data_IF_681035843080
#
_entry.id   IF_681035843080
#
_cell.length_a   1.000
_cell.length_b   1.000
_cell.length_c   1.000
_cell.angle_alpha   90.00
_cell.angle_beta   90.00
_cell.angle_gamma   90.00
#
_symmetry.space_group_name_H-M   'P 1'
#
loop_
_entity.id
_entity.type
_entity.pdbx_description
1 polymer ?
#
# COMPACT_ATOMS: atom_id res chain seq x y z
N UNK A 1 7.40 -5.89 -22.84
CA UNK A 1 7.31 -5.17 -21.78
C UNK A 1 5.33 -5.12 -21.06
N UNK A 2 5.00 -5.69 -21.96
CA UNK A 2 3.07 -6.06 -21.24
C UNK A 2 2.99 -6.45 -19.83
N UNK A 3 3.46 -7.46 -19.93
CA UNK A 3 3.61 -8.59 -18.67
C UNK A 3 3.16 -7.86 -17.23
N UNK A 4 4.17 -7.20 -17.19
CA UNK A 4 4.21 -5.79 -15.93
C UNK A 4 3.51 -4.46 -15.92
N UNK A 5 3.09 -3.91 -16.60
CA UNK A 5 2.48 -2.72 -16.78
C UNK A 5 0.76 -2.42 -16.61
N UNK A 6 0.28 -3.51 -16.51
CA UNK A 6 -1.48 -3.63 -17.03
C UNK A 6 -1.49 -2.85 -15.70
N UNK A 7 -3.00 -2.19 -15.68
CA UNK A 7 -3.51 -1.43 -14.55
C UNK A 7 -5.43 -2.12 -14.34
N UNK A 8 -5.75 -2.23 -13.44
CA UNK A 8 -6.84 -2.54 -13.23
C UNK A 8 -7.69 -1.36 -12.75
N UNK A 9 -8.12 -0.27 -13.72
CA UNK A 9 -8.87 0.69 -13.88
C UNK A 9 -10.71 0.22 -12.74
N UNK A 10 -10.60 -1.00 -12.55
CA UNK A 10 -11.88 -1.36 -11.90
C UNK A 10 -11.87 -2.52 -10.61
N UNK A 11 -12.85 -3.12 -10.19
CA UNK A 11 -12.87 -3.78 -9.59
C UNK A 11 -12.68 -3.87 -8.05
N UNK A 12 -11.36 -4.73 -7.20
CA UNK A 12 -10.79 -4.30 -6.11
C UNK A 12 -10.28 -3.22 -6.45
N UNK A 13 -11.04 -2.04 -6.47
CA UNK A 13 -10.18 -0.68 -6.16
C UNK A 13 -10.61 0.42 -5.96
N UNK A 14 -9.89 1.28 -5.06
CA UNK A 14 -11.38 2.25 -4.23
C UNK A 14 -10.21 3.34 -4.45
N UNK A 15 -10.75 4.60 -5.25
CA UNK A 15 -9.81 5.84 -5.62
C UNK A 15 -9.19 6.11 -7.21
N UNK A 16 -9.22 4.88 -7.63
CA UNK A 16 -8.56 4.81 -9.16
C UNK A 16 -9.08 5.15 -10.15
N UNK A 17 -8.86 6.06 -11.47
CA UNK A 17 -9.00 6.35 -12.60
C UNK A 17 -9.92 5.41 -13.31
N UNK A 18 -10.81 5.20 -13.70
CA UNK A 18 -11.83 4.25 -14.26
C UNK A 18 -11.73 4.25 -15.62
N UNK A 19 -11.02 5.58 -16.24
CA UNK A 19 -11.14 5.40 -17.81
C UNK A 19 -9.28 5.00 -17.98
N UNK A 20 -9.03 5.16 -17.04
CA UNK A 20 -6.83 4.82 -17.19
C UNK A 20 -7.32 3.59 -18.70
N UNK A 21 -6.38 3.41 -18.77
CA UNK A 21 -6.02 2.29 -20.17
C UNK A 21 -5.47 1.32 -19.57
N UNK A 22 -6.22 -0.53 -19.64
CA UNK A 22 -5.50 -1.67 -18.98
C UNK A 22 -4.38 -1.53 -19.25
N UNK A 23 -3.48 -1.53 -20.84
CA UNK A 23 -2.30 -1.41 -21.12
C UNK A 23 -1.57 0.33 -21.48
N UNK A 24 -0.68 0.40 -20.51
CA UNK A 24 -0.48 1.77 -20.55
C UNK A 24 0.58 1.74 -21.76
N UNK A 25 0.73 2.90 -22.46
CA UNK A 25 2.26 3.32 -23.53
C UNK A 25 3.42 3.19 -23.06
N UNK A 26 3.25 3.85 -21.43
CA UNK A 26 4.46 4.06 -20.97
C UNK A 26 4.21 3.12 -19.43
N UNK A 27 5.19 2.24 -19.12
CA UNK A 27 5.10 1.90 -18.11
C UNK A 27 5.85 2.64 -17.06
N UNK A 28 4.38 2.74 -15.65
CA UNK A 28 4.67 3.86 -14.52
C UNK A 28 3.93 3.10 -13.21
N UNK A 29 5.36 2.78 -12.45
CA UNK A 29 4.88 1.91 -11.14
C UNK A 29 4.98 2.91 -10.43
N UNK A 30 4.57 3.89 -9.83
CA UNK A 30 4.56 4.57 -8.72
C UNK A 30 3.06 4.68 -7.68
N UNK A 31 2.53 3.24 -7.22
CA UNK A 31 1.20 3.30 -6.37
C UNK A 31 0.71 3.81 -6.82
N UNK A 32 0.00 3.90 -8.15
CA UNK A 32 -0.77 4.56 -8.68
C UNK A 32 -1.88 3.55 -8.16
N UNK A 33 -3.31 3.66 -7.85
CA UNK A 33 -4.50 2.72 -7.45
C UNK A 33 -4.46 1.62 -8.92
N UNK A 34 -4.59 0.55 -9.21
CA UNK A 34 -5.38 -0.53 -9.72
C UNK A 34 -3.45 -0.88 -10.70
N UNK A 35 -1.88 -0.23 -10.60
CA UNK A 35 -1.31 -0.77 -10.84
C UNK A 35 -0.83 -1.65 -9.53
N UNK A 36 0.58 -1.96 -10.28
CA UNK A 36 1.20 -2.99 -9.22
C UNK A 36 1.95 -2.16 -8.24
N UNK A 37 2.78 -2.21 -6.88
CA UNK A 37 2.89 -1.92 -5.92
C UNK A 37 4.51 -1.63 -6.61
N UNK A 38 5.16 -0.23 -6.21
CA UNK A 38 6.32 -0.41 -6.59
C UNK A 38 7.47 -1.17 -5.58
N UNK A 39 8.50 -1.79 -6.93
CA UNK A 39 9.91 -2.68 -6.09
C UNK A 39 10.43 -2.13 -5.08
N UNK A 40 10.92 -2.41 -4.13
CA UNK A 40 12.35 -1.83 -3.20
C UNK A 40 12.62 -2.79 -2.27
N UNK A 41 13.97 -2.93 -2.04
CA UNK A 41 14.90 -4.01 -1.18
C UNK A 41 14.34 -3.26 0.29
N UNK A 42 13.96 -4.08 1.33
CA UNK A 42 14.61 -3.51 2.60
C UNK A 42 14.81 -4.16 3.47
N UNK A 43 15.33 -3.64 4.51
CA UNK A 43 15.73 -5.08 5.46
C UNK A 43 14.80 -5.43 6.69
N UNK A 44 14.37 -6.36 7.28
CA UNK A 44 13.30 -6.41 8.05
C UNK A 44 14.16 -7.29 9.45
N UNK A 45 14.22 -6.92 10.06
CA UNK A 45 15.05 -8.05 11.45
C UNK A 45 16.40 -8.41 11.06
N UNK A 46 16.99 -7.51 10.13
CA UNK A 46 18.91 -7.54 9.51
C UNK A 46 18.65 -8.78 8.02
N UNK A 47 17.80 -9.14 7.91
CA UNK A 47 17.58 -9.68 6.53
C UNK A 47 16.65 -8.66 5.59
N UNK A 48 17.53 -9.27 4.26
CA UNK A 48 16.89 -8.04 3.13
C UNK A 48 15.72 -8.99 2.92
N UNK A 49 14.93 -8.45 2.42
CA UNK A 49 13.33 -8.90 2.21
C UNK A 49 13.01 -7.94 0.41
N UNK A 50 11.82 -8.88 -0.36
CA UNK A 50 11.63 -7.81 -1.86
C UNK A 50 10.12 -7.22 -0.77
N UNK A 51 9.35 -6.05 -1.02
CA UNK A 51 8.46 -5.45 -0.61
C UNK A 51 7.32 -6.60 -1.23
N UNK A 52 7.70 -6.81 -2.39
CA UNK A 52 6.77 -7.83 -2.95
C UNK A 52 6.38 -9.39 -2.50
N UNK A 53 7.24 -9.51 -1.81
CA UNK A 53 7.28 -10.69 -1.06
C UNK A 53 6.47 -10.64 0.38
N UNK A 54 5.93 -9.81 0.80
CA UNK A 54 4.90 -9.26 1.69
C UNK A 54 3.61 -9.50 1.30
N UNK A 55 3.15 -9.62 -0.08
CA UNK A 55 1.84 -9.36 -0.69
C UNK A 55 1.02 -10.20 -0.96
N UNK A 56 1.32 -11.36 -0.31
CA UNK A 56 1.27 -12.90 -1.18
C UNK A 56 -0.05 -13.55 -0.64
N UNK A 57 -0.66 -13.27 1.05
CA UNK A 57 -1.46 -13.89 1.34
C UNK A 57 -2.79 -12.88 2.31
N UNK A 58 -2.26 -12.01 2.43
CA UNK A 58 -3.03 -10.60 3.19
C UNK A 58 -2.96 -9.40 2.09
N UNK A 59 -4.12 -8.67 2.53
CA UNK A 59 -3.70 -7.29 1.85
C UNK A 59 -2.81 -6.45 3.45
N UNK A 60 -1.83 -5.67 2.79
CA UNK A 60 -1.11 -4.92 3.35
C UNK A 60 -0.95 -3.44 3.00
N UNK A 61 -1.00 -2.58 4.47
CA UNK A 61 -1.13 -1.15 4.70
C UNK A 61 0.40 -1.16 4.74
N UNK A 62 1.19 -0.02 4.17
CA UNK A 62 2.18 -0.04 4.23
C UNK A 62 2.43 2.12 4.61
N UNK A 63 3.03 2.62 5.26
CA UNK A 63 3.29 3.65 5.74
C UNK A 63 4.72 3.86 6.60
N UNK A 64 4.69 5.54 6.81
CA UNK A 64 5.81 5.98 7.77
C UNK A 64 5.60 5.75 8.92
N UNK A 65 6.79 5.11 10.12
CA UNK A 65 6.86 5.29 11.32
C UNK A 65 6.35 6.71 11.43
N UNK A 66 6.01 6.52 13.13
CA UNK A 66 4.98 7.43 13.80
C UNK A 66 3.92 7.97 13.49
N UNK A 67 3.14 7.63 12.39
CA UNK A 67 1.78 7.74 12.04
C UNK A 67 0.86 6.77 12.17
N UNK A 68 -0.53 7.38 12.10
CA UNK A 68 -1.76 6.66 13.10
C UNK A 68 -1.92 5.43 12.31
N UNK A 69 -1.66 4.85 11.19
CA UNK A 69 -1.97 4.17 10.21
C UNK A 69 -2.36 2.52 10.19
N UNK A 70 -0.90 2.36 11.44
CA UNK A 70 -0.86 0.78 11.79
C UNK A 70 -1.19 0.27 12.88
N UNK A 71 -2.06 1.19 13.66
CA UNK A 71 -2.82 1.95 14.80
C UNK A 71 -4.39 1.22 14.28
N UNK A 72 -4.15 1.96 12.97
CA UNK A 72 -5.85 2.23 12.66
C UNK A 72 -5.88 0.63 11.94
N UNK A 73 -5.21 0.03 11.13
CA UNK A 73 -5.24 -1.04 10.50
C UNK A 73 -5.35 -2.33 11.16
N UNK A 74 -4.85 -2.36 12.87
CA UNK A 74 -4.99 -3.42 13.54
C UNK A 74 -6.27 -3.18 14.38
N UNK A 75 -6.88 -2.03 14.53
CA UNK A 75 -8.45 -2.02 14.82
C UNK A 75 -9.35 -2.20 13.31
N UNK A 76 -8.96 -1.96 12.39
CA UNK A 76 -9.75 -2.31 11.22
C UNK A 76 -9.62 -3.64 11.04
N UNK A 77 -8.94 -4.27 10.94
CA UNK A 77 -8.30 -5.81 10.94
C UNK A 77 -9.54 -6.33 11.60
N UNK A 78 -9.84 -6.17 12.93
CA UNK A 78 -10.16 -6.59 14.39
C UNK A 78 -11.86 -6.53 13.90
N UNK A 79 -11.99 -5.27 13.88
CA UNK A 79 -13.66 -4.64 13.34
C UNK A 79 -13.99 -5.44 11.86
N UNK A 80 -13.22 -5.94 11.32
CA UNK A 80 -13.74 -6.55 10.04
C UNK A 80 -13.43 -8.32 10.40
N UNK A 81 -12.61 -8.15 11.04
CA UNK A 81 -12.03 -10.01 11.50
C UNK A 81 -11.81 -10.39 10.01
N UNK A 82 -10.91 -10.08 9.43
CA UNK A 82 -10.26 -9.69 8.05
C UNK A 82 -8.32 -9.71 8.05
N UNK A 83 -7.94 -10.05 7.54
CA UNK A 83 -5.98 -10.59 7.21
C UNK A 83 -6.01 -9.05 6.41
N UNK A 84 -5.09 -8.28 7.35
CA UNK A 84 -4.76 -7.07 7.12
C UNK A 84 -3.29 -6.91 7.77
N UNK A 85 -1.69 -6.87 7.15
CA UNK A 85 -1.20 -7.28 7.85
C UNK A 85 -0.46 -5.27 7.32
N UNK A 86 -0.08 -4.58 8.81
CA UNK A 86 0.29 -3.39 8.41
C UNK A 86 2.01 -2.88 8.86
N UNK A 87 2.53 -2.46 8.19
CA UNK A 87 4.34 -2.38 8.02
C UNK A 87 4.59 -0.88 8.05
N UNK A 88 5.61 -0.56 8.86
CA UNK A 88 6.19 1.02 8.76
C UNK A 88 7.62 1.01 7.82
N UNK A 89 7.74 1.62 7.18
CA UNK A 89 8.84 1.42 6.03
C UNK A 89 9.91 3.09 6.56
N UNK A 90 10.78 3.01 6.74
CA UNK A 90 11.96 4.05 7.43
C UNK A 90 13.37 4.08 6.89
N UNK A 91 14.22 5.17 7.79
CA UNK A 91 15.17 5.12 8.29
C UNK A 91 15.33 4.61 9.63
N UNK A 92 14.54 4.91 10.34
CA UNK A 92 14.34 4.80 11.92
C UNK A 92 14.42 3.58 12.85
N UNK A 93 14.96 3.14 13.79
CA UNK A 93 15.17 1.78 13.84
C UNK A 93 13.82 1.54 15.11
N UNK A 94 13.09 2.30 14.69
CA UNK A 94 11.42 1.79 14.97
C UNK A 94 10.31 1.57 13.94
N UNK A 95 11.05 1.48 12.52
CA UNK A 95 10.31 1.16 11.71
C UNK A 95 10.64 -0.68 11.42
N UNK A 96 9.20 -0.75 11.10
CA UNK A 96 9.16 -2.60 10.69
C UNK A 96 10.14 -3.18 9.66
N UNK A 97 10.14 -1.70 8.91
CA UNK A 97 10.94 -2.26 7.56
C UNK A 97 12.09 -1.08 7.23
N UNK A 98 13.41 -1.54 7.32
CA UNK A 98 14.49 -0.66 6.89
C UNK A 98 14.66 -0.39 5.50
N UNK A 99 14.64 0.79 5.16
CA UNK A 99 15.09 0.85 3.50
C UNK A 99 16.50 1.51 3.60
N UNK A 100 16.68 1.32 1.99
CA UNK A 100 18.14 1.30 1.94
C UNK A 100 18.86 2.74 1.80
N UNK A 101 19.69 3.35 2.50
CA UNK A 101 20.08 4.82 2.47
C UNK A 101 20.51 5.52 1.26
N UNK A 102 19.76 6.82 1.42
CA UNK A 102 19.30 7.69 0.38
C UNK A 102 17.75 7.13 -0.38
N UNK A 103 17.65 6.05 0.26
CA UNK A 103 16.06 6.03 -1.02
C UNK A 103 14.70 6.16 -0.07
N UNK A 104 13.99 6.67 -0.30
CA UNK A 104 12.54 7.48 -0.16
C UNK A 104 11.21 6.59 -0.64
N UNK A 105 11.00 5.72 0.58
CA UNK A 105 9.75 4.65 -0.01
C UNK A 105 8.87 5.42 -0.35
N UNK A 106 7.97 6.80 0.20
CA UNK A 106 7.34 8.11 0.51
C UNK A 106 7.15 8.36 -1.20
N UNK A 107 8.75 8.47 -1.61
CA UNK A 107 8.69 9.02 -3.04
C UNK A 107 8.65 8.15 -4.05
N UNK A 108 8.96 6.83 -3.45
CA UNK A 108 8.57 6.42 -4.78
C UNK A 108 7.46 5.67 -4.86
N UNK A 109 6.27 5.82 -3.71
CA UNK A 109 5.07 5.69 -4.04
C UNK A 109 4.32 7.27 -4.39
N UNK A 110 4.95 8.81 -4.64
CA UNK A 110 4.65 9.37 -5.01
C UNK A 110 3.88 10.00 -3.44
N UNK A 111 3.76 9.53 -2.42
CA UNK A 111 3.15 9.69 -1.00
C UNK A 111 3.85 10.86 -0.61
N UNK A 112 3.09 11.64 0.40
CA UNK A 112 3.45 12.43 1.29
C UNK A 112 4.15 11.75 2.78
N UNK A 113 4.81 12.27 3.18
CA UNK A 113 5.92 11.35 4.41
C UNK A 113 4.65 11.02 5.56
N UNK A 114 3.76 11.42 5.49
CA UNK A 114 2.28 10.87 6.41
C UNK A 114 1.35 10.00 5.67
N UNK A 115 1.33 9.89 4.26
CA UNK A 115 0.68 8.92 3.82
C UNK A 115 0.71 7.12 3.45
N UNK A 116 -0.19 6.80 3.19
CA UNK A 116 -0.32 5.22 3.53
C UNK A 116 -0.98 4.27 2.10
N UNK A 117 -0.55 3.47 1.75
CA UNK A 117 -1.22 2.65 0.76
C UNK A 117 -0.99 1.18 0.97
N UNK A 118 -2.54 1.04 0.42
CA UNK A 118 -3.50 -0.76 0.69
C UNK A 118 -3.28 -1.05 -0.88
N UNK A 119 -2.34 -2.73 -0.37
CA UNK A 119 -2.14 -3.64 -1.41
C UNK A 119 -2.91 -4.66 -1.03
N UNK A 120 -3.30 -5.53 -2.35
CA UNK A 120 -3.97 -6.51 -2.36
C UNK A 120 -2.77 -7.49 -2.06
N UNK A 121 -3.27 -9.19 -2.04
CA UNK A 121 -2.65 -10.07 -2.17
C UNK A 121 -2.12 -10.43 -3.15
N UNK A 122 -2.23 -9.81 -4.39
CA UNK A 122 -1.98 -9.81 -5.78
C UNK A 122 -0.58 -8.77 -6.37
N UNK A 123 -0.52 -7.99 -5.15
CA UNK A 123 0.64 -7.17 -5.33
C UNK A 123 0.02 -5.85 -5.75
N UNK A 124 -1.42 -5.34 -5.89
CA UNK A 124 -1.72 -4.61 -6.55
C UNK A 124 -2.13 -3.68 -5.78
N UNK A 125 -1.73 -2.12 -6.31
CA UNK A 125 -2.93 -1.13 -5.08
C UNK A 125 -3.79 -1.10 -5.22
N UNK A 126 -4.46 -1.44 -4.01
CA UNK A 126 -6.12 -1.06 -3.92
C UNK A 126 -6.65 0.13 -3.83
N UNK A 127 -5.99 1.01 -2.52
CA UNK A 127 -5.99 2.10 -2.28
C UNK A 127 -5.13 2.62 -1.98
N UNK A 128 -5.08 4.41 -1.77
CA UNK A 128 -4.24 5.21 -0.83
C UNK A 128 -4.57 6.34 -0.43
N UNK A 129 -3.95 6.70 0.43
CA UNK A 129 -4.23 8.33 1.25
C UNK A 129 -2.84 8.90 0.89
N UNK A 130 -2.94 10.95 0.10
CA UNK A 130 -1.84 10.79 -0.15
C UNK A 130 -1.27 11.46 1.47
N UNK A 131 -1.84 11.73 2.25
CA UNK A 131 -1.89 12.53 3.59
C UNK A 131 -2.51 11.68 4.80
N UNK A 132 -1.92 11.89 6.08
CA UNK A 132 -2.87 11.42 6.70
C UNK A 132 -4.00 12.22 7.13
N UNK A 133 -5.69 11.32 6.71
CA UNK A 133 -6.95 12.72 6.72
C UNK A 133 -6.97 12.86 8.36
N UNK A 134 -7.94 13.28 8.77
CA UNK A 134 -8.49 13.46 10.63
C UNK A 134 -8.74 12.85 11.08
N UNK A 135 -9.41 11.32 10.49
CA UNK A 135 -10.20 10.23 10.77
C UNK A 135 -9.62 8.88 10.11
N UNK A 136 -7.90 8.24 9.68
CA UNK A 136 -7.46 7.23 9.32
C UNK A 136 -8.19 6.20 9.52
N UNK A 137 -8.76 6.10 10.83
CA UNK A 137 -9.38 4.40 10.74
C UNK A 137 -10.49 4.97 9.95
N UNK A 138 -11.69 5.56 10.29
CA UNK A 138 -12.47 5.69 9.48
C UNK A 138 -12.68 5.76 8.12
N UNK A 139 -11.16 6.19 7.24
CA UNK A 139 -10.89 6.10 5.90
C UNK A 139 -10.58 4.35 5.67
N UNK A 140 -9.63 4.21 6.14
CA UNK A 140 -9.08 2.95 5.64
C UNK A 140 -10.43 1.31 5.86
N UNK A 141 -11.26 1.59 7.08
CA UNK A 141 -12.21 1.07 7.35
C UNK A 141 -13.34 1.04 6.44
N UNK A 142 -13.87 1.96 5.67
CA UNK A 142 -14.79 2.54 4.53
C UNK A 142 -14.16 1.78 3.21
N UNK A 143 -12.49 2.38 2.98
CA UNK A 143 -11.68 1.05 1.62
C UNK A 143 -11.73 -0.01 2.05
N UNK A 144 -11.45 -0.82 3.17
CA UNK A 144 -11.45 -2.10 2.84
C UNK A 144 -13.06 -2.47 3.31
N UNK A 145 -14.32 -2.07 3.44
CA UNK A 145 -15.47 -2.26 3.40
C UNK A 145 -15.61 -2.19 2.21
N UNK A 146 -15.07 -1.47 1.05
CA UNK A 146 -15.76 -1.47 -0.31
C UNK A 146 -14.72 -2.40 -1.02
N UNK A 147 -13.60 -2.75 -0.81
CA UNK A 147 -13.21 -3.57 -1.45
C UNK A 147 -13.28 -5.35 -1.11
N UNK A 148 -13.82 -5.60 -0.14
CA UNK A 148 -14.33 -6.30 0.28
C UNK A 148 -15.86 -6.64 0.19
N UNK A 149 -16.67 -5.97 -0.88
CA UNK A 149 -17.64 -6.35 -1.06
C UNK A 149 -18.67 -6.52 0.20
N UNK A 150 -17.99 -6.07 2.03
CA UNK A 150 -18.95 -5.92 3.22
C UNK A 150 -20.22 -5.35 3.04
N UNK A 151 -21.61 -5.07 3.02
CA UNK A 151 -22.78 -4.37 3.49
C UNK A 151 -23.24 -4.10 4.77
#
# INVERSE_FOLDING_TARGET
>A
TTAMGYCYPRGAVVGGDPDRPIIPETMRLKGDVGTRAPHMWLTRAGQRVSLLDLYETSFVLLSSPGTPWKEAAGQVARELGAHLDAYTIGSAPDADLVQPDGADWAELHELAADGAVLVRPDGFVAWRAEHTPADPRGELLDAMTRLLRRA
#
